data_IF_161472550590
#
_entry.id   IF_161472550590
#
_cell.length_a   1.000
_cell.length_b   1.000
_cell.length_c   1.000
_cell.angle_alpha   90.00
_cell.angle_beta   90.00
_cell.angle_gamma   90.00
#
_symmetry.space_group_name_H-M   'P 1'
#
loop_
_entity.id
_entity.type
_entity.pdbx_description
1 polymer ?
#
# COMPACT_ATOMS: atom_id res chain seq x y z
N UNK A 1 29.70 -9.57 0.30
CA UNK A 1 28.73 -8.84 0.69
C UNK A 1 29.38 -7.44 -0.17
N UNK A 2 28.65 -7.22 -0.43
CA UNK A 2 29.08 -5.47 -1.71
C UNK A 2 29.31 -4.26 -0.21
N UNK A 3 30.49 -3.72 -0.31
CA UNK A 3 30.74 -3.14 0.54
C UNK A 3 30.09 -1.71 -0.05
N UNK A 4 28.71 -1.43 1.51
CA UNK A 4 28.23 0.05 0.90
C UNK A 4 28.95 0.91 0.58
N UNK A 5 28.51 1.76 -0.75
CA UNK A 5 29.04 2.97 -1.14
C UNK A 5 28.91 3.77 0.02
N UNK A 6 30.08 4.66 0.15
CA UNK A 6 29.73 5.80 1.39
C UNK A 6 29.37 7.09 0.80
N UNK A 7 29.50 7.21 -0.62
CA UNK A 7 28.26 8.44 -0.91
C UNK A 7 27.02 8.22 -0.81
N UNK A 8 26.25 6.27 -1.66
CA UNK A 8 25.20 6.59 -1.39
C UNK A 8 24.49 6.49 0.07
N UNK A 9 25.52 6.14 0.83
CA UNK A 9 24.65 5.92 2.45
C UNK A 9 24.70 7.85 3.22
N UNK A 10 25.96 8.16 2.73
CA UNK A 10 25.13 10.29 2.69
C UNK A 10 24.33 10.43 2.12
N UNK A 11 24.25 10.07 1.06
CA UNK A 11 22.57 10.86 0.31
C UNK A 11 21.75 10.02 1.18
N UNK A 12 21.22 8.69 1.11
CA UNK A 12 20.06 8.13 2.10
C UNK A 12 20.08 9.09 3.49
N UNK A 13 21.16 9.22 4.11
CA UNK A 13 21.11 10.33 5.36
C UNK A 13 21.08 11.56 5.15
N UNK A 14 20.97 11.99 4.14
CA UNK A 14 20.97 13.39 3.46
C UNK A 14 19.00 13.70 3.29
N UNK A 15 18.65 12.23 2.42
CA UNK A 15 17.31 12.33 2.58
C UNK A 15 16.26 12.67 3.89
N UNK A 16 17.02 11.64 4.88
CA UNK A 16 16.50 11.23 5.77
C UNK A 16 16.07 12.68 6.68
N UNK A 17 17.67 13.41 6.48
CA UNK A 17 17.35 14.75 7.45
C UNK A 17 16.48 15.37 7.30
N UNK A 18 16.57 15.79 5.72
CA UNK A 18 15.76 16.41 4.78
C UNK A 18 14.19 16.50 5.16
N UNK A 19 14.00 15.45 4.95
CA UNK A 19 12.21 15.03 4.68
C UNK A 19 11.63 13.96 5.80
N UNK A 20 12.67 13.42 6.64
CA UNK A 20 12.52 12.91 8.24
C UNK A 20 11.93 11.23 7.29
N UNK A 21 11.41 11.08 6.11
CA UNK A 21 11.65 9.72 5.38
C UNK A 21 13.15 8.73 5.40
N UNK A 22 12.99 7.55 6.37
CA UNK A 22 14.23 6.42 6.42
C UNK A 22 14.17 5.34 5.78
N UNK A 23 15.34 5.63 5.10
CA UNK A 23 15.46 4.67 3.77
C UNK A 23 16.11 3.32 4.42
N UNK A 24 16.87 3.43 5.85
CA UNK A 24 17.73 2.60 5.84
C UNK A 24 17.07 1.10 6.03
N UNK A 25 15.95 0.63 6.37
CA UNK A 25 14.47 -0.38 6.30
C UNK A 25 14.83 -0.74 4.78
N UNK A 26 14.75 -0.05 3.68
CA UNK A 26 15.05 -0.80 2.53
C UNK A 26 15.99 -1.70 1.78
N UNK A 27 15.78 -2.60 0.72
CA UNK A 27 17.09 -3.22 0.11
C UNK A 27 17.80 -2.74 -0.66
N UNK A 28 19.23 -2.22 -0.60
CA UNK A 28 19.79 -0.93 -1.01
C UNK A 28 19.58 -1.62 -2.77
N UNK A 29 20.36 -2.47 -3.31
CA UNK A 29 19.78 -3.00 -4.62
C UNK A 29 18.62 -2.09 -5.11
N UNK A 30 17.69 -2.65 -4.42
CA UNK A 30 16.46 -2.01 -5.07
C UNK A 30 16.67 -0.69 -4.62
N UNK A 31 17.03 0.50 -3.84
CA UNK A 31 17.93 1.50 -3.78
C UNK A 31 18.35 2.46 -4.99
N UNK A 32 20.04 1.83 -4.83
CA UNK A 32 20.56 2.23 -5.77
C UNK A 32 19.89 2.21 -7.42
N UNK A 33 19.43 0.73 -7.95
CA UNK A 33 18.88 1.06 -9.19
C UNK A 33 17.89 2.11 -9.48
N UNK A 34 17.45 2.78 -8.43
CA UNK A 34 16.54 3.21 -8.65
C UNK A 34 17.25 5.40 -8.74
N UNK A 35 17.58 5.06 -7.76
CA UNK A 35 18.17 6.39 -7.99
C UNK A 35 19.12 6.60 -9.08
N UNK A 36 20.01 5.46 -9.26
CA UNK A 36 21.07 5.24 -10.64
C UNK A 36 19.94 6.08 -12.06
N UNK A 37 18.89 5.65 -11.88
CA UNK A 37 17.88 5.60 -12.86
C UNK A 37 17.84 7.15 -12.83
N UNK A 38 17.43 7.16 -11.85
CA UNK A 38 17.00 9.20 -11.68
C UNK A 38 18.09 10.37 -11.76
N UNK A 39 19.16 9.80 -11.37
CA UNK A 39 20.60 10.53 -11.92
C UNK A 39 21.09 10.67 -12.82
N UNK A 40 20.15 9.25 -13.59
CA UNK A 40 20.44 9.22 -15.02
C UNK A 40 19.40 10.54 -16.32
N UNK A 41 18.36 10.20 -15.28
CA UNK A 41 17.52 11.64 -15.95
C UNK A 41 17.95 12.79 -16.36
N UNK A 42 18.91 13.28 -14.95
CA UNK A 42 19.13 14.86 -14.54
C UNK A 42 20.61 14.68 -15.07
N UNK A 43 21.48 13.64 -16.01
CA UNK A 43 22.64 13.63 -16.28
C UNK A 43 23.63 13.84 -15.61
N UNK A 44 23.49 13.45 -14.41
CA UNK A 44 24.13 13.21 -12.84
C UNK A 44 25.07 11.91 -12.84
N UNK A 45 26.26 11.44 -13.04
CA UNK A 45 27.37 10.51 -12.69
C UNK A 45 27.69 9.77 -11.16
N UNK A 46 27.63 10.40 -10.75
CA UNK A 46 27.85 9.75 -8.97
C UNK A 46 26.65 10.69 -8.20
N UNK A 47 26.59 9.89 -6.69
CA UNK A 47 26.37 9.96 -5.59
C UNK A 47 26.63 11.23 -4.76
N UNK A 48 27.88 11.78 -4.89
CA UNK A 48 28.14 13.15 -4.47
C UNK A 48 27.75 14.13 -4.93
N UNK A 49 28.18 14.18 -6.36
CA UNK A 49 27.17 15.79 -7.14
C UNK A 49 25.73 15.59 -7.14
N UNK A 50 25.43 14.06 -7.25
CA UNK A 50 23.58 14.06 -6.78
C UNK A 50 22.94 14.58 -6.11
N UNK A 51 24.17 14.60 -4.66
CA UNK A 51 23.63 15.20 -3.14
C UNK A 51 23.71 16.40 -3.60
N UNK A 52 24.65 16.92 -3.92
CA UNK A 52 24.86 18.65 -4.30
C UNK A 52 23.76 19.25 -5.22
N UNK A 53 23.37 18.82 -6.70
CA UNK A 53 22.13 18.94 -7.62
C UNK A 53 20.58 18.86 -6.78
N UNK A 54 20.58 17.74 -5.24
CA UNK A 54 19.47 17.80 -4.83
C UNK A 54 19.29 18.88 -3.86
N UNK A 55 20.76 19.99 -3.29
CA UNK A 55 20.50 20.77 -2.49
C UNK A 55 20.34 21.77 -3.31
N UNK A 56 20.46 22.20 -4.39
CA UNK A 56 20.17 23.18 -5.61
C UNK A 56 18.73 23.17 -6.13
N UNK A 57 18.16 21.85 -6.22
CA UNK A 57 17.18 21.64 -7.01
C UNK A 57 15.83 21.22 -6.19
N UNK A 58 15.30 22.25 -5.43
CA UNK A 58 14.20 22.02 -4.77
C UNK A 58 13.08 20.55 -4.80
N UNK A 59 12.60 20.58 -6.01
CA UNK A 59 11.55 19.77 -6.45
C UNK A 59 12.40 18.50 -7.04
N UNK A 60 13.74 18.13 -7.03
CA UNK A 60 14.57 16.95 -7.19
C UNK A 60 14.01 15.83 -6.30
N UNK A 61 13.74 16.73 -4.70
CA UNK A 61 13.74 15.45 -3.90
C UNK A 61 12.40 15.03 -4.15
N UNK A 62 11.32 15.16 -4.99
CA UNK A 62 10.17 14.57 -5.36
C UNK A 62 10.03 14.33 -5.98
N UNK A 63 10.75 14.20 -6.85
CA UNK A 63 11.21 13.51 -8.17
C UNK A 63 12.01 12.17 -7.66
N UNK A 64 12.88 12.45 -7.42
CA UNK A 64 13.60 10.99 -6.66
C UNK A 64 12.98 10.19 -5.67
N UNK A 65 11.93 10.65 -5.03
CA UNK A 65 11.13 10.29 -4.00
C UNK A 65 10.39 9.32 -4.89
N UNK A 66 9.55 9.84 -5.62
CA UNK A 66 8.29 9.17 -6.38
C UNK A 66 8.90 7.95 -7.66
N UNK A 67 10.50 8.42 -7.60
CA UNK A 67 11.23 7.20 -8.50
C UNK A 67 11.84 5.82 -7.34
N UNK A 68 11.61 6.80 -6.16
CA UNK A 68 11.97 5.41 -5.46
C UNK A 68 10.95 4.46 -4.77
N UNK A 69 9.77 5.22 -4.24
CA UNK A 69 8.52 4.45 -3.98
C UNK A 69 8.09 4.08 -5.31
N UNK A 70 7.81 2.86 -5.50
CA UNK A 70 6.92 2.73 -6.17
C UNK A 70 5.26 2.41 -6.73
N UNK A 71 4.68 3.28 -7.17
CA UNK A 71 3.06 3.21 -7.06
C UNK A 71 2.93 2.52 -8.20
N UNK A 72 3.33 1.11 -8.70
CA UNK A 72 2.82 0.37 -9.61
C UNK A 72 1.78 -0.36 -9.17
N UNK A 73 0.62 -0.06 -9.10
CA UNK A 73 -0.89 -0.48 -8.62
C UNK A 73 -2.04 -0.46 -9.88
N UNK A 74 -3.18 -1.43 -9.79
CA UNK A 74 -4.37 -1.48 -10.82
C UNK A 74 -5.38 -2.26 -10.06
N UNK A 75 -6.25 -1.92 -10.73
CA UNK A 75 -7.55 -2.50 -9.83
C UNK A 75 -7.59 -4.34 -10.49
N UNK A 76 -7.80 -4.73 -9.51
CA UNK A 76 -7.95 -6.65 -9.50
C UNK A 76 -6.84 -6.91 -9.85
N UNK A 77 -5.52 -6.36 -9.68
CA UNK A 77 -4.11 -7.09 -9.65
C UNK A 77 -4.31 -8.54 -8.89
N UNK A 78 -3.84 -9.23 -10.09
CA UNK A 78 -3.62 -10.91 -9.81
C UNK A 78 -5.04 -11.50 -8.78
N UNK A 79 -5.74 -11.32 -9.96
CA UNK A 79 -7.54 -11.75 -10.18
C UNK A 79 -7.43 -13.11 -9.16
N UNK A 80 -6.65 -14.05 -9.22
CA UNK A 80 -7.05 -15.12 -9.06
C UNK A 80 -6.90 -15.40 -7.39
N UNK A 81 -5.95 -14.17 -6.53
CA UNK A 81 -6.02 -13.95 -5.25
C UNK A 81 -7.00 -13.19 -4.87
N UNK A 82 -7.58 -12.19 -5.46
CA UNK A 82 -9.01 -11.72 -5.43
C UNK A 82 -9.92 -12.89 -5.18
N UNK A 83 -10.12 -13.36 -6.53
CA UNK A 83 -10.96 -14.77 -6.14
C UNK A 83 -11.33 -15.70 -4.65
N UNK A 84 -9.79 -16.05 -4.71
CA UNK A 84 -9.99 -16.58 -3.12
C UNK A 84 -10.06 -15.48 -2.45
N UNK A 85 -9.72 -14.52 -1.80
CA UNK A 85 -10.38 -13.81 -0.78
C UNK A 85 -11.87 -13.84 -0.73
N UNK A 86 -12.36 -13.03 -1.61
CA UNK A 86 -14.06 -13.43 -1.78
C UNK A 86 -14.66 -14.87 -1.40
N UNK A 87 -14.10 -16.09 -2.31
CA UNK A 87 -14.80 -17.23 -2.01
C UNK A 87 -14.69 -17.95 -0.87
N UNK A 88 -13.40 -17.75 -0.15
CA UNK A 88 -12.97 -18.26 0.75
C UNK A 88 -12.94 -17.96 2.24
N UNK A 89 -11.86 -16.48 2.19
CA UNK A 89 -11.23 -15.92 3.55
C UNK A 89 -12.89 -14.57 4.10
N UNK A 90 -13.39 -14.35 3.38
CA UNK A 90 -14.12 -13.07 3.78
C UNK A 90 -15.43 -13.78 4.37
N UNK A 91 -15.91 -14.88 3.58
CA UNK A 91 -17.16 -16.10 4.01
C UNK A 91 -16.87 -15.76 5.38
N UNK A 92 -16.07 -16.38 5.55
CA UNK A 92 -15.18 -17.25 6.47
C UNK A 92 -15.20 -16.12 8.13
N UNK A 93 -14.75 -14.82 7.55
CA UNK A 93 -14.39 -14.10 8.28
C UNK A 93 -15.69 -12.83 8.89
N UNK A 94 -16.25 -13.17 7.92
CA UNK A 94 -18.01 -12.83 8.59
C UNK A 94 -18.48 -13.48 9.31
N UNK A 95 -18.48 -14.72 8.95
CA UNK A 95 -19.08 -15.87 9.97
C UNK A 95 -18.77 -16.05 11.33
N UNK A 96 -17.26 -15.18 11.28
CA UNK A 96 -16.80 -15.19 13.03
C UNK A 96 -17.09 -14.06 13.48
N UNK A 97 -18.58 -13.06 13.15
CA UNK A 97 -18.90 -11.42 13.89
C UNK A 97 -19.51 -11.41 13.95
N UNK A 98 -20.00 -10.77 15.04
CA UNK A 98 -21.39 -10.31 15.41
C UNK A 98 -22.09 -10.02 14.26
N UNK A 99 -23.79 -10.31 13.87
CA UNK A 99 -24.38 -9.95 12.93
C UNK A 99 -24.42 -8.07 12.97
N UNK A 100 -24.54 -7.85 11.73
CA UNK A 100 -23.72 -5.98 11.72
C UNK A 100 -23.19 -5.47 12.69
N UNK A 101 -22.33 -5.73 13.21
CA UNK A 101 -20.73 -5.94 13.82
C UNK A 101 -19.81 -5.21 12.86
N UNK A 102 -19.21 -3.46 13.11
CA UNK A 102 -18.43 -3.38 12.38
C UNK A 102 -17.17 -3.89 11.61
N UNK A 103 -17.06 -3.81 9.92
CA UNK A 103 -15.57 -3.99 9.55
C UNK A 103 -14.92 -3.26 9.29
N UNK A 104 -13.67 -3.52 10.01
CA UNK A 104 -12.67 -2.55 10.31
C UNK A 104 -11.74 -3.09 9.22
N UNK A 105 -11.27 -3.01 8.05
CA UNK A 105 -9.94 -3.25 6.98
C UNK A 105 -9.02 -2.53 6.92
N UNK A 106 -7.82 -2.77 6.69
CA UNK A 106 -6.47 -1.99 6.46
C UNK A 106 -6.10 -2.44 4.74
N UNK A 107 -6.07 -1.49 4.08
CA UNK A 107 -5.01 -2.01 3.39
C UNK A 107 -3.68 -0.94 3.38
N UNK A 108 -2.93 -1.87 3.46
CA UNK A 108 -1.40 -0.90 3.93
C UNK A 108 -0.17 -0.99 2.69
N UNK A 109 0.17 0.04 2.18
CA UNK A 109 0.67 -0.12 1.19
C UNK A 109 -0.27 0.44 0.33
N UNK A 110 -1.54 1.11 0.05
CA UNK A 110 -2.70 1.50 -1.00
C UNK A 110 -2.03 2.36 -2.19
N UNK A 111 -1.08 2.87 -2.46
CA UNK A 111 -0.58 3.52 -3.06
C UNK A 111 -1.40 4.66 -3.72
N UNK A 112 -2.13 4.74 -5.26
CA UNK A 112 -3.15 5.54 -5.69
C UNK A 112 -4.52 5.54 -5.03
N UNK A 113 -4.76 4.29 -4.84
CA UNK A 113 -5.85 3.42 -4.18
C UNK A 113 -6.64 2.32 -5.10
N UNK A 114 -6.34 2.24 -6.23
CA UNK A 114 -6.85 0.87 -6.72
C UNK A 114 -7.00 -0.40 -6.19
N UNK A 115 -6.38 -0.59 -5.06
CA UNK A 115 -6.48 -2.00 -4.41
C UNK A 115 -7.70 -1.25 -2.99
N UNK A 116 -7.10 -0.37 -3.16
CA UNK A 116 -8.27 -0.35 -1.75
C UNK A 116 -10.20 0.35 -2.54
N UNK A 117 -10.46 0.72 -3.56
CA UNK A 117 -11.45 0.56 -4.36
C UNK A 117 -11.04 -0.83 -4.99
N UNK A 118 -10.68 -1.57 -5.01
CA UNK A 118 -11.10 -3.41 -5.29
C UNK A 118 -11.51 -3.81 -3.83
N UNK A 119 -11.03 -3.42 -2.74
CA UNK A 119 -11.57 -4.40 -1.43
C UNK A 119 -13.02 -3.73 -1.20
N UNK A 120 -13.23 -2.37 -1.45
CA UNK A 120 -14.45 -1.11 -1.58
C UNK A 120 -15.75 -2.16 -2.26
N UNK A 121 -15.49 -2.53 -3.64
CA UNK A 121 -16.19 -3.15 -4.66
C UNK A 121 -16.63 -4.91 -3.63
N UNK A 122 -15.43 -5.25 -3.84
CA UNK A 122 -15.18 -6.82 -3.18
C UNK A 122 -16.45 -6.47 -1.79
N UNK A 123 -16.25 -6.07 -0.97
CA UNK A 123 -17.05 -6.05 0.07
C UNK A 123 -18.25 -5.54 -0.38
N UNK A 124 -18.77 -4.42 -0.86
CA UNK A 124 -19.89 -4.01 -1.15
C UNK A 124 -20.79 -4.85 -2.32
N UNK A 125 -20.08 -5.92 -3.07
CA UNK A 125 -20.82 -7.14 -3.47
C UNK A 125 -20.79 -8.19 -2.60
N UNK A 126 -20.29 -8.57 -1.48
CA UNK A 126 -20.38 -9.34 -0.37
C UNK A 126 -21.44 -9.19 0.39
N UNK A 127 -21.58 -7.62 1.03
CA UNK A 127 -22.40 -7.31 2.32
C UNK A 127 -23.68 -6.79 1.93
N UNK A 128 -23.68 -6.23 0.66
CA UNK A 128 -24.55 -5.35 -0.29
C UNK A 128 -24.44 -4.06 -0.13
N UNK A 129 -24.78 -2.84 -0.40
CA UNK A 129 -24.11 -1.58 -0.38
C UNK A 129 -24.51 -0.90 0.70
N UNK A 130 -26.00 -1.25 1.16
CA UNK A 130 -26.56 -0.28 2.61
C UNK A 130 -25.81 -0.70 3.98
N UNK A 131 -25.24 -2.25 3.77
CA UNK A 131 -24.43 -2.67 4.61
C UNK A 131 -22.92 -2.44 4.81
N UNK A 132 -22.18 -1.84 3.43
CA UNK A 132 -21.03 -1.57 3.59
C UNK A 132 -21.09 -0.39 3.98
N UNK A 133 -22.09 0.51 3.41
CA UNK A 133 -21.70 2.10 3.72
C UNK A 133 -21.81 2.34 5.02
N UNK A 134 -23.06 1.31 5.90
CA UNK A 134 -23.20 2.29 7.46
C UNK A 134 -21.94 0.56 8.33
N UNK A 135 -21.24 -0.17 8.10
CA UNK A 135 -20.58 -0.96 8.69
C UNK A 135 -18.94 -0.54 8.57
N UNK A 136 -18.68 -0.76 7.04
CA UNK A 136 -17.37 -1.18 6.54
C UNK A 136 -16.71 0.50 6.53
N UNK A 137 -15.37 -0.03 6.91
CA UNK A 137 -14.01 1.40 7.68
C UNK A 137 -13.08 0.59 6.71
N UNK A 138 -12.29 1.21 5.42
CA UNK A 138 -11.52 0.97 4.81
C UNK A 138 -10.41 1.88 4.98
N UNK A 139 -9.23 1.66 5.89
CA UNK A 139 -7.96 2.72 6.10
C UNK A 139 -7.07 2.13 4.95
N UNK A 140 -6.84 2.84 3.85
CA UNK A 140 -6.39 2.98 2.86
C UNK A 140 -5.10 3.92 3.09
N UNK A 141 -4.16 3.14 3.26
CA UNK A 141 -2.25 4.28 4.18
C UNK A 141 -1.25 3.66 3.27
N UNK A 142 -0.48 4.88 3.29
CA UNK A 142 0.62 4.48 1.82
C UNK A 142 1.42 5.78 2.96
N UNK A 143 2.86 5.98 2.59
CA UNK A 143 4.03 6.99 2.36
C UNK A 143 3.52 8.01 1.51
N UNK A 144 3.56 8.11 0.64
CA UNK A 144 3.35 8.62 -0.76
C UNK A 144 2.13 9.64 -0.16
N UNK A 145 2.42 10.92 -0.17
CA UNK A 145 1.53 11.71 -0.09
C UNK A 145 0.38 12.50 -1.58
N UNK A 146 1.50 12.08 -2.45
CA UNK A 146 0.87 12.27 -4.06
C UNK A 146 -0.33 11.52 -4.59
N UNK A 147 0.58 10.29 -3.91
CA UNK A 147 -0.33 8.79 -4.12
C UNK A 147 -1.19 8.70 -3.75
N UNK A 148 -1.26 8.88 -2.15
CA UNK A 148 -2.91 9.59 -1.55
C UNK A 148 -3.41 10.46 -1.49
N UNK A 149 -2.89 11.65 -2.22
CA UNK A 149 -4.28 12.61 -2.89
C UNK A 149 -5.16 12.04 -4.57
N UNK A 150 -4.24 11.11 -5.36
CA UNK A 150 -5.11 10.70 -6.16
C UNK A 150 -6.22 9.48 -5.87
N UNK A 151 -5.66 9.02 -4.57
CA UNK A 151 -6.40 7.96 -4.42
C UNK A 151 -7.82 8.69 -3.63
N UNK A 152 -7.67 9.70 -2.57
CA UNK A 152 -8.65 10.84 -2.57
C UNK A 152 -9.42 11.32 -3.44
N UNK A 153 -8.96 11.81 -4.44
CA UNK A 153 -9.79 12.11 -5.88
C UNK A 153 -10.44 10.85 -6.76
N UNK A 154 -10.21 9.52 -6.28
CA UNK A 154 -10.79 8.40 -6.57
C UNK A 154 -11.14 8.36 -8.34
N UNK A 155 -10.42 9.06 -8.69
CA UNK A 155 -10.76 9.75 -10.59
C UNK A 155 -9.87 8.76 -11.00
N UNK A 156 -9.88 7.99 -11.83
CA UNK A 156 -9.20 7.24 -12.70
C UNK A 156 -9.28 7.17 -14.35
N UNK A 157 -8.16 7.21 -15.12
CA UNK A 157 -8.21 7.10 -16.50
C UNK A 157 -9.10 6.02 -16.80
N UNK A 158 -9.49 5.64 -18.41
CA UNK A 158 -10.10 4.46 -18.97
C UNK A 158 -8.62 3.94 -19.11
N UNK A 159 -7.04 3.90 -19.22
CA UNK A 159 -6.27 3.03 -18.37
C UNK A 159 -5.89 2.28 -18.00
N UNK A 160 -6.10 3.13 -16.76
CA UNK A 160 -6.23 2.82 -14.97
C UNK A 160 -7.09 1.74 -14.77
N UNK A 161 -8.70 2.12 -15.36
CA UNK A 161 -9.27 0.99 -15.30
C UNK A 161 -9.41 -0.25 -16.18
N UNK A 162 -9.04 0.03 -16.71
CA UNK A 162 -9.31 -1.50 -17.73
C UNK A 162 -9.51 -2.96 -16.47
N UNK A 163 -8.89 -2.89 -15.49
CA UNK A 163 -8.73 -4.34 -14.56
C UNK A 163 -10.16 -4.22 -14.03
N UNK A 164 -10.96 -3.83 -14.24
CA UNK A 164 -12.55 -3.05 -13.46
C UNK A 164 -13.42 -4.06 -14.33
N UNK A 165 -14.21 -4.73 -13.99
CA UNK A 165 -15.03 -5.87 -15.42
C UNK A 165 -16.35 -5.23 -15.35
N UNK A 166 -16.57 -4.77 -16.42
CA UNK A 166 -17.47 -4.12 -16.90
C UNK A 166 -18.85 -3.24 -16.13
N UNK A 167 -19.28 -4.81 -15.69
CA UNK A 167 -20.24 -4.45 -14.36
C UNK A 167 -19.90 -3.97 -13.29
N UNK A 168 -19.26 -4.17 -12.94
CA UNK A 168 -18.76 -3.44 -11.35
C UNK A 168 -18.16 -2.17 -11.92
N UNK A 169 -17.53 -1.51 -13.08
CA UNK A 169 -17.14 -0.59 -13.70
C UNK A 169 -18.66 0.48 -13.33
N UNK A 170 -19.47 0.05 -13.87
CA UNK A 170 -21.06 0.71 -14.34
C UNK A 170 -21.88 0.60 -12.99
N UNK A 171 -21.35 -0.26 -12.01
CA UNK A 171 -22.09 0.04 -10.87
C UNK A 171 -21.38 0.98 -9.96
N UNK A 172 -19.90 1.16 -9.90
CA UNK A 172 -19.51 1.89 -8.75
C UNK A 172 -18.68 2.98 -9.04
N UNK A 173 -18.45 3.14 -10.65
CA UNK A 173 -18.12 4.36 -11.00
C UNK A 173 -19.04 5.50 -11.88
N UNK A 174 -18.66 6.83 -11.73
CA UNK A 174 -19.41 7.56 -12.48
C UNK A 174 -18.52 8.01 -13.34
N UNK A 175 -19.15 8.61 -14.63
CA UNK A 175 -18.47 9.06 -15.62
C UNK A 175 -17.93 10.94 -14.96
N UNK A 176 -16.94 11.02 -15.09
CA UNK A 176 -16.77 12.90 -14.61
C UNK A 176 -15.81 13.55 -15.86
N UNK A 177 -15.99 14.63 -16.19
CA UNK A 177 -14.30 14.90 -17.29
C UNK A 177 -13.36 13.64 -17.67
N UNK A 178 -14.04 13.27 -19.05
CA UNK A 178 -13.18 11.91 -19.32
C UNK A 178 -12.98 11.18 -18.42
N UNK A 179 -12.97 10.98 -17.01
CA UNK A 179 -12.17 10.10 -16.16
C UNK A 179 -13.92 8.95 -15.61
N UNK A 180 -13.40 8.28 -14.87
CA UNK A 180 -13.78 6.87 -14.07
C UNK A 180 -14.01 7.71 -12.52
N UNK A 181 -14.65 8.30 -11.93
CA UNK A 181 -14.78 8.58 -10.35
C UNK A 181 -15.09 7.66 -9.44
N UNK A 182 -14.87 6.70 -8.92
CA UNK A 182 -14.98 6.35 -7.67
C UNK A 182 -17.07 6.41 -7.06
N UNK A 183 -17.65 5.98 -6.72
CA UNK A 183 -18.90 6.51 -6.17
C UNK A 183 -19.02 7.11 -4.87
N UNK A 184 -19.26 8.37 -5.04
CA UNK A 184 -19.29 9.54 -3.55
C UNK A 184 -19.57 8.93 -2.65
N UNK A 185 -20.50 8.10 -2.24
CA UNK A 185 -21.29 7.41 -1.41
C UNK A 185 -20.39 6.64 -0.69
N UNK A 186 -19.90 5.77 -1.60
CA UNK A 186 -19.28 4.46 -1.09
C UNK A 186 -17.62 4.87 -0.61
N UNK A 187 -17.34 5.69 -1.09
CA UNK A 187 -16.09 6.30 -0.81
C UNK A 187 -15.85 6.85 0.12
N UNK A 188 -16.89 7.15 1.29
CA UNK A 188 -16.83 7.97 2.48
C UNK A 188 -16.47 6.66 3.36
N UNK A 189 -16.79 5.72 2.71
CA UNK A 189 -16.23 4.19 3.92
C UNK A 189 -14.45 3.79 3.57
N UNK A 190 -13.95 4.69 2.42
CA UNK A 190 -12.37 4.35 2.70
C UNK A 190 -11.60 5.36 2.56
N UNK A 191 -10.66 5.57 3.77
CA UNK A 191 -10.11 6.58 4.74
C UNK A 191 -8.72 6.92 4.77
N UNK A 192 -8.66 7.58 3.34
CA UNK A 192 -6.60 7.76 3.32
C UNK A 192 -6.17 8.68 3.92
N UNK A 193 -4.79 8.00 4.70
CA UNK A 193 -4.42 8.74 5.66
C UNK A 193 -2.85 8.34 5.01
N UNK A 194 -1.82 9.23 5.89
CA UNK A 194 -0.17 8.80 5.66
C UNK A 194 0.33 7.65 6.69
N UNK A 195 0.95 6.54 6.68
CA UNK A 195 1.21 5.53 7.32
C UNK A 195 2.90 5.22 6.73
N UNK A 196 3.52 5.12 7.54
CA UNK A 196 4.90 4.85 7.51
C UNK A 196 5.13 2.82 8.69
N UNK A 197 4.86 2.14 7.35
CA UNK A 197 4.97 0.45 7.85
C UNK A 197 5.96 0.44 9.16
N UNK A 198 7.32 1.03 8.90
CA UNK A 198 8.60 0.87 9.43
C UNK A 198 8.34 1.70 11.16
N UNK A 199 7.92 2.64 11.19
CA UNK A 199 8.69 3.59 12.00
C UNK A 199 6.56 4.22 12.65
N UNK A 200 5.29 3.97 11.86
CA UNK A 200 4.55 4.16 12.58
C UNK A 200 3.65 3.42 13.56
N UNK A 201 3.13 3.80 14.39
CA UNK A 201 2.19 2.39 15.08
C UNK A 201 1.04 1.88 14.08
N UNK A 202 0.57 0.57 14.24
CA UNK A 202 -0.44 -0.06 13.39
C UNK A 202 -1.56 0.24 13.48
N UNK A 203 -2.92 0.33 13.11
CA UNK A 203 -3.87 0.62 13.33
C UNK A 203 -4.31 -0.67 13.98
N UNK A 204 -5.09 -0.83 14.41
CA UNK A 204 -5.42 -1.66 15.78
C UNK A 204 -7.07 -2.23 15.47
N UNK A 205 -7.13 -3.73 16.04
CA UNK A 205 -8.35 -4.04 15.79
C UNK A 205 -9.09 -4.38 14.39
N UNK A 206 -8.22 -4.80 13.27
CA UNK A 206 -8.66 -4.79 11.97
C UNK A 206 -8.88 -6.14 11.93
N UNK A 207 -10.18 -6.38 11.04
CA UNK A 207 -10.71 -7.59 10.86
C UNK A 207 -9.82 -8.26 9.49
N UNK A 208 -9.57 -7.52 8.47
CA UNK A 208 -8.93 -8.01 7.21
C UNK A 208 -7.80 -6.88 6.93
N UNK A 209 -6.75 -7.38 7.09
CA UNK A 209 -5.17 -6.57 6.70
C UNK A 209 -4.68 -7.07 5.83
N UNK A 210 -4.96 -5.97 4.73
CA UNK A 210 -4.19 -6.44 2.87
C UNK A 210 -3.19 -5.17 3.10
N UNK A 211 -1.53 -6.05 2.21
CA UNK A 211 -0.17 -5.56 2.55
C UNK A 211 0.37 -6.41 1.26
N UNK A 212 -0.02 -6.03 -0.36
CA UNK A 212 0.52 -6.75 -1.21
C UNK A 212 1.65 -6.26 -1.75
N UNK A 213 2.94 -6.93 -2.16
CA UNK A 213 3.47 -5.89 -2.99
C UNK A 213 4.61 -4.80 -2.84
N UNK A 214 4.20 -4.80 -1.32
CA UNK A 214 4.91 -3.33 0.00
C UNK A 214 6.24 -4.11 0.19
N UNK A 215 5.88 -5.35 1.20
CA UNK A 215 6.91 -5.69 1.75
C UNK A 215 8.33 -6.71 0.86
N UNK A 216 7.80 -6.49 0.01
CA UNK A 216 9.15 -7.14 -0.91
C UNK A 216 10.32 -6.16 -1.02
N UNK A 217 10.53 -5.11 -0.59
CA UNK A 217 11.42 -3.66 -0.94
C UNK A 217 11.80 -3.69 0.08
N UNK A 218 11.34 -4.34 1.31
CA UNK A 218 12.41 -4.23 2.42
C UNK A 218 13.09 -4.83 3.03
N UNK A 219 14.35 -4.92 3.65
CA UNK A 219 15.03 -6.11 4.36
C UNK A 219 14.16 -7.35 5.26
N UNK A 220 14.96 -8.42 5.21
CA UNK A 220 13.95 -9.83 6.52
C UNK A 220 14.01 -9.37 7.18
N UNK A 221 14.78 -8.78 7.66
CA UNK A 221 14.83 -7.57 9.71
C UNK A 221 13.29 -7.02 9.62
N UNK A 222 13.53 -6.17 8.93
CA UNK A 222 12.04 -5.12 8.61
C UNK A 222 10.80 -5.90 8.69
N UNK A 223 10.99 -6.39 7.35
CA UNK A 223 10.00 -7.81 6.77
C UNK A 223 9.25 -7.97 8.07
N UNK A 224 9.89 -9.32 9.27
CA UNK A 224 9.64 -9.57 10.15
C UNK A 224 8.99 -8.69 10.98
N UNK A 225 9.70 -7.47 11.45
CA UNK A 225 9.42 -6.21 12.66
C UNK A 225 8.24 -6.03 11.89
N UNK A 226 7.30 -5.66 10.93
CA UNK A 226 6.30 -5.47 10.24
C UNK A 226 5.15 -6.32 10.33
N UNK A 227 5.73 -7.58 10.14
CA UNK A 227 4.44 -8.95 9.85
C UNK A 227 4.51 -9.08 11.79
N UNK A 228 5.14 -8.86 12.42
CA UNK A 228 4.91 -8.53 13.59
C UNK A 228 4.22 -7.63 14.30
N UNK A 229 4.03 -6.14 13.99
CA UNK A 229 3.12 -5.30 13.81
C UNK A 229 1.85 -5.62 13.65
N UNK A 230 1.97 -6.55 12.27
CA UNK A 230 0.01 -6.83 11.73
C UNK A 230 -0.40 -8.12 12.53
N UNK A 231 0.22 -8.19 13.08
CA UNK A 231 -0.19 -9.80 14.07
C UNK A 231 -0.92 -8.85 15.00
N UNK A 232 -0.01 -7.76 15.82
CA UNK A 232 -0.93 -7.35 16.80
C UNK A 232 -1.92 -6.36 16.75
N UNK A 233 -1.75 -5.71 15.06
CA UNK A 233 -2.97 -4.75 14.31
C UNK A 233 -4.14 -5.97 14.70
N UNK A 234 -4.26 -7.25 13.79
CA UNK A 234 -5.22 -7.99 13.68
C UNK A 234 -5.95 -8.13 15.02
N UNK A 235 -7.30 -8.08 14.72
CA UNK A 235 -8.21 -9.08 15.79
C UNK A 235 -8.59 -10.17 16.01
N UNK A 236 -8.95 -11.11 16.74
CA UNK A 236 -8.62 -12.53 17.24
C UNK A 236 -8.81 -13.46 15.76
N UNK A 237 -10.14 -12.88 15.37
CA UNK A 237 -10.48 -14.00 13.97
C UNK A 237 -9.99 -12.99 12.61
N UNK A 238 -9.03 -12.28 12.88
CA UNK A 238 -8.39 -11.25 11.62
C UNK A 238 -7.57 -12.21 10.84
N UNK A 239 -7.76 -11.66 9.53
CA UNK A 239 -7.34 -12.23 8.19
C UNK A 239 -6.08 -11.40 7.68
N UNK A 240 -4.80 -11.53 7.62
CA UNK A 240 -3.81 -11.08 6.52
C UNK A 240 -3.69 -12.03 5.61
N UNK A 241 -3.73 -10.99 4.46
CA UNK A 241 -3.78 -11.40 3.01
C UNK A 241 -2.30 -10.40 2.39
N UNK A 242 -1.42 -11.34 2.01
CA UNK A 242 -0.41 -11.00 1.29
C UNK A 242 0.15 -11.09 -0.63
N UNK A 243 0.82 -10.17 -1.09
CA UNK A 243 0.99 -10.79 -2.17
C UNK A 243 1.68 -12.22 -2.71
N UNK A 244 1.49 -12.17 -3.67
CA UNK A 244 2.24 -13.71 -4.24
C UNK A 244 3.75 -13.60 -4.10
N UNK A 245 4.19 -12.71 -4.44
CA UNK A 245 5.98 -12.22 -4.18
C UNK A 245 6.08 -12.33 -2.69
N UNK A 246 5.29 -12.21 -1.58
CA UNK A 246 5.52 -12.02 -0.16
C UNK A 246 6.02 -12.68 0.37
N UNK A 247 7.01 -13.95 -0.17
CA UNK A 247 6.80 -15.01 1.11
C UNK A 247 7.02 -15.21 2.09
N UNK A 248 6.27 -15.68 3.23
CA UNK A 248 6.70 -15.26 4.72
C UNK A 248 7.94 -16.07 5.04
N UNK A 249 8.99 -15.37 5.14
CA UNK A 249 10.25 -16.16 5.09
C UNK A 249 10.41 -17.11 7.01
N UNK A 250 9.44 -17.16 7.20
CA UNK A 250 9.39 -18.69 8.20
C UNK A 250 7.52 -18.65 8.24
N UNK A 251 7.26 -19.67 7.89
CA UNK A 251 5.70 -20.32 8.95
C UNK A 251 5.85 -20.36 10.26
N UNK A 252 6.77 -19.96 11.27
CA UNK A 252 6.98 -20.78 12.79
C UNK A 252 6.82 -19.43 13.55
N UNK A 253 6.44 -18.57 13.35
CA UNK A 253 6.15 -17.32 14.26
C UNK A 253 4.86 -16.69 14.20
N UNK A 254 3.94 -17.66 13.51
CA UNK A 254 2.19 -16.65 13.24
C UNK A 254 1.64 -17.38 14.16
N UNK A 255 2.15 -18.91 14.76
CA UNK A 255 0.60 -20.05 15.17
C UNK A 255 0.91 -20.32 17.02
N UNK A 256 1.56 -19.49 17.13
CA UNK A 256 1.25 -19.34 18.66
C UNK A 256 0.72 -18.14 19.84
N UNK A 257 0.21 -17.33 19.97
CA UNK A 257 -0.39 -17.20 21.50
C UNK A 257 -0.20 -17.56 22.48
N UNK A 258 0.66 -17.05 23.24
CA UNK A 258 0.74 -17.82 24.65
C UNK A 258 -0.56 -17.56 25.24
N UNK A 259 -1.18 -18.12 25.94
CA UNK A 259 -1.94 -18.62 26.95
C UNK A 259 -1.90 -17.78 28.17
#
# INVERSE_FOLDING_TARGET
MSQADPAFEALLEHLKASRGFDFTGYKRTSLMRRVDRRMGQVGVGDYADYLDYLELHADEFTALFNTILINVTGFFRDAEAWRVLQEQVLPTLLAAKAPGGPLRVWCAGCASGEEAYTLAMVLAELVGIEEFRSRVKIYATDVDDEALSRGRHGAYTDREIQGVPDELRARYFDPVGGRHAFRKDLRRSVIFGRNDLVQDAPISRIDLLVCRNTLMYFTAEIQARVLSRFHFALAEYGALFLGTAERLLSHRTLSSRPT
#
